data_IF_141077865538
#
_entry.id   IF_141077865538
#
_cell.length_a   1.000
_cell.length_b   1.000
_cell.length_c   1.000
_cell.angle_alpha   90.00
_cell.angle_beta   90.00
_cell.angle_gamma   90.00
#
_symmetry.space_group_name_H-M   'P 1'
#
loop_
_entity.id
_entity.type
_entity.pdbx_description
1 polymer ?
#
# COMPACT_ATOMS: atom_id res chain seq x y z
N UNK A 1 -23.86 -12.53 -25.68
CA UNK A 1 -22.30 -11.92 -25.65
C UNK A 1 -22.05 -11.75 -24.49
N UNK A 2 -21.50 -12.36 -23.33
CA UNK A 2 -20.83 -11.98 -22.05
C UNK A 2 -19.73 -11.71 -22.18
N UNK A 3 -19.77 -10.07 -22.00
CA UNK A 3 -18.75 -9.15 -21.89
C UNK A 3 -17.77 -9.82 -20.85
N UNK A 4 -16.70 -9.98 -21.45
CA UNK A 4 -15.14 -10.51 -20.73
C UNK A 4 -14.53 -9.87 -20.00
N UNK A 5 -15.31 -9.12 -19.10
CA UNK A 5 -14.48 -8.17 -18.36
C UNK A 5 -13.31 -8.97 -17.52
N UNK A 6 -12.36 -8.07 -18.24
CA UNK A 6 -10.76 -8.94 -16.86
C UNK A 6 -10.91 -8.24 -15.42
N UNK A 7 -10.43 -9.02 -14.52
CA UNK A 7 -10.11 -8.45 -12.99
C UNK A 7 -8.66 -9.27 -13.18
N UNK A 8 -7.94 -8.25 -12.03
CA UNK A 8 -6.90 -8.48 -11.32
C UNK A 8 -6.82 -8.99 -10.26
N UNK A 9 -7.07 -10.37 -9.46
CA UNK A 9 -7.18 -10.90 -8.19
C UNK A 9 -6.23 -11.21 -7.30
N UNK A 10 -5.27 -10.18 -6.58
CA UNK A 10 -4.19 -10.25 -5.90
C UNK A 10 -5.03 -10.65 -4.54
N UNK A 11 -4.46 -11.59 -3.69
CA UNK A 11 -4.69 -11.79 -2.49
C UNK A 11 -4.87 -10.43 -1.10
N UNK A 12 -4.02 -9.72 -1.48
CA UNK A 12 -3.75 -8.48 -0.96
C UNK A 12 -3.24 -7.15 -1.74
N UNK A 13 -4.14 -6.06 -1.65
CA UNK A 13 -4.17 -4.70 -2.10
C UNK A 13 -3.39 -4.09 -0.88
N UNK A 14 -2.18 -3.50 -0.93
CA UNK A 14 -1.03 -2.71 -0.04
C UNK A 14 -1.52 -0.77 -0.82
N UNK A 15 -2.32 0.06 -0.11
CA UNK A 15 -2.94 1.14 -0.56
C UNK A 15 -2.46 2.25 0.45
N UNK A 16 -1.38 3.56 -0.02
CA UNK A 16 -1.42 4.60 0.19
C UNK A 16 -0.28 4.84 0.06
N UNK A 17 0.13 5.98 0.81
CA UNK A 17 1.71 6.85 0.30
C UNK A 17 2.70 6.68 1.28
N UNK A 18 2.99 5.97 2.13
CA UNK A 18 4.15 5.62 2.95
C UNK A 18 4.80 3.89 2.42
N UNK A 19 6.20 4.29 1.87
CA UNK A 19 6.40 3.29 0.89
C UNK A 19 7.59 2.71 1.84
N UNK A 20 8.07 2.76 2.85
CA UNK A 20 8.37 1.86 3.98
C UNK A 20 7.37 0.54 4.38
N UNK A 21 6.50 1.19 5.24
CA UNK A 21 5.32 0.57 5.46
C UNK A 21 5.07 -0.37 4.22
N UNK A 22 4.79 -0.20 3.30
CA UNK A 22 4.13 -0.93 1.75
C UNK A 22 4.89 -1.65 1.19
N UNK A 23 6.40 -1.48 1.63
CA UNK A 23 7.54 -2.37 1.08
C UNK A 23 7.23 -3.24 2.32
N UNK A 24 7.27 -3.14 4.30
CA UNK A 24 7.30 -3.81 5.05
C UNK A 24 6.05 -5.00 5.02
N UNK A 25 4.69 -4.20 4.45
CA UNK A 25 3.78 -5.75 4.74
C UNK A 25 3.72 -6.27 3.25
N UNK A 26 4.14 -5.42 2.28
CA UNK A 26 4.25 -6.72 0.97
C UNK A 26 4.71 -7.82 0.71
N UNK A 27 6.02 -7.47 1.40
CA UNK A 27 7.22 -8.47 1.80
C UNK A 27 6.68 -9.47 2.62
N UNK A 28 6.35 -8.91 3.79
CA UNK A 28 5.77 -10.03 4.80
C UNK A 28 4.56 -11.01 4.26
N UNK A 29 3.91 -10.50 3.50
CA UNK A 29 2.69 -11.12 2.93
C UNK A 29 3.00 -12.22 1.91
N UNK A 30 3.65 -11.64 0.78
CA UNK A 30 4.52 -12.56 0.10
C UNK A 30 5.36 -13.64 0.50
N UNK A 31 6.31 -13.42 1.08
CA UNK A 31 6.94 -14.12 2.52
C UNK A 31 5.64 -15.53 2.79
N UNK A 32 4.66 -15.08 3.02
CA UNK A 32 3.30 -16.14 3.50
C UNK A 32 2.93 -16.95 2.24
N UNK A 33 3.68 -16.31 1.06
CA UNK A 33 3.22 -16.91 -0.64
C UNK A 33 1.90 -16.21 -1.14
N UNK A 34 1.50 -15.18 -0.88
CA UNK A 34 0.69 -14.15 -1.02
C UNK A 34 0.68 -13.83 -2.33
N UNK A 35 0.19 -13.36 -3.45
CA UNK A 35 -0.08 -12.34 -4.61
C UNK A 35 -0.62 -10.94 -3.57
N UNK A 36 0.46 -9.68 -3.73
CA UNK A 36 0.36 -8.35 -3.09
C UNK A 36 0.61 -7.56 -4.73
N UNK A 37 -0.44 -6.65 -4.60
CA UNK A 37 -0.54 -5.71 -5.57
C UNK A 37 -0.35 -4.18 -4.70
N UNK A 38 1.12 -3.69 -4.59
CA UNK A 38 1.04 -2.34 -4.10
C UNK A 38 0.75 -1.42 -5.06
N UNK A 39 -0.40 -0.33 -4.91
CA UNK A 39 -1.28 0.65 -5.15
C UNK A 39 -0.69 2.36 -4.38
N UNK A 40 0.19 3.01 -4.70
CA UNK A 40 0.55 4.12 -4.62
C UNK A 40 -0.52 5.10 -4.77
N UNK A 41 -1.00 5.79 -3.92
CA UNK A 41 -1.87 6.91 -3.99
C UNK A 41 -1.35 8.06 -5.02
N UNK A 42 -1.79 9.05 -5.99
CA UNK A 42 -1.34 9.78 -6.65
C UNK A 42 -2.71 10.68 -7.16
N UNK A 43 -3.62 10.87 -5.54
CA UNK A 43 -4.36 12.15 -5.66
C UNK A 43 -3.80 12.73 -5.12
N UNK A 44 -4.14 14.40 -5.53
CA UNK A 44 -4.25 15.43 -5.16
C UNK A 44 -4.62 15.80 -3.94
N UNK A 45 -4.22 17.37 -3.21
CA UNK A 45 -4.26 17.06 -1.59
C UNK A 45 -5.97 17.73 -1.46
N UNK A 46 -7.16 17.76 -2.20
CA UNK A 46 -8.17 18.20 -1.94
C UNK A 46 -8.96 16.63 -2.16
N UNK A 47 -8.32 15.34 -2.28
CA UNK A 47 -9.05 14.46 -2.54
C UNK A 47 -9.20 13.65 -0.74
N UNK A 48 -8.62 14.65 0.18
CA UNK A 48 -8.10 13.72 1.23
C UNK A 48 -9.47 14.55 2.49
N UNK A 49 -9.80 13.92 3.40
CA UNK A 49 -10.43 14.59 4.43
C UNK A 49 -9.54 15.73 5.08
N UNK A 50 -8.54 15.25 5.50
CA UNK A 50 -7.16 16.67 6.04
C UNK A 50 -6.09 16.67 4.68
N UNK A 51 -6.17 17.97 4.93
CA UNK A 51 -4.86 18.73 3.91
C UNK A 51 -3.54 18.38 4.28
N UNK A 52 -3.54 18.07 5.81
CA UNK A 52 -1.97 17.94 6.73
C UNK A 52 -1.40 16.58 5.95
N UNK A 53 -1.73 16.00 5.40
CA UNK A 53 -1.42 14.43 4.81
C UNK A 53 -0.80 14.46 3.99
N UNK A 54 -0.40 15.77 2.68
CA UNK A 54 0.64 15.51 2.31
C UNK A 54 2.17 16.38 3.26
N UNK A 55 1.81 17.15 4.08
CA UNK A 55 3.27 17.48 4.70
C UNK A 55 3.74 16.33 5.77
N UNK A 56 2.90 15.30 6.17
CA UNK A 56 3.46 14.39 6.57
C UNK A 56 3.85 13.56 5.88
N UNK A 57 3.95 12.94 4.56
CA UNK A 57 4.28 12.46 3.73
C UNK A 57 5.96 12.68 3.77
N UNK A 58 6.41 14.22 3.83
CA UNK A 58 7.97 14.58 4.23
C UNK A 58 8.34 14.05 5.48
N UNK A 59 7.37 14.40 6.33
CA UNK A 59 8.15 13.91 7.46
C UNK A 59 8.68 12.70 7.64
N UNK A 60 7.65 11.76 7.42
CA UNK A 60 7.97 9.91 7.32
C UNK A 60 9.33 9.69 6.49
N UNK A 61 9.27 10.51 5.87
CA UNK A 61 10.89 10.58 4.69
C UNK A 61 11.74 10.56 5.81
N UNK A 62 11.94 12.08 6.48
CA UNK A 62 12.94 12.64 6.81
C UNK A 62 12.83 12.19 8.87
N UNK A 63 12.29 11.61 9.09
CA UNK A 63 12.25 11.28 10.07
C UNK A 63 13.28 9.86 10.85
N UNK A 64 14.07 9.25 9.11
CA UNK A 64 14.88 8.10 9.67
C UNK A 64 15.94 8.26 10.41
N UNK A 65 16.31 7.19 11.34
CA UNK A 65 17.27 6.79 12.22
C UNK A 65 17.34 5.72 12.62
N UNK A 66 18.58 5.08 13.17
CA UNK A 66 19.14 3.67 13.41
C UNK A 66 18.26 3.03 13.76
N UNK A 67 17.07 3.46 14.96
CA UNK A 67 16.42 2.81 15.99
C UNK A 67 14.99 2.19 14.78
N UNK A 68 14.72 2.96 13.58
CA UNK A 68 13.73 2.57 12.51
C UNK A 68 14.65 1.56 11.56
N UNK A 69 15.49 1.71 11.68
CA UNK A 69 16.80 0.92 10.72
C UNK A 69 16.72 -0.76 11.72
N UNK A 70 16.76 -0.61 12.82
CA UNK A 70 16.67 -2.12 13.70
C UNK A 70 15.63 -2.43 14.19
N UNK A 71 14.36 -1.80 13.59
CA UNK A 71 12.80 -2.62 13.43
C UNK A 71 12.76 -3.03 12.82
N UNK A 72 13.45 -2.82 10.92
CA UNK A 72 13.17 -3.53 10.10
C UNK A 72 13.99 -4.63 9.87
N UNK A 73 15.30 -4.74 10.62
CA UNK A 73 15.74 -5.79 10.52
C UNK A 73 15.47 -6.78 11.15
N UNK A 74 14.75 -6.03 12.60
CA UNK A 74 13.75 -7.03 13.51
C UNK A 74 13.09 -7.74 12.84
N UNK A 75 12.05 -6.82 11.91
CA UNK A 75 11.08 -8.19 10.91
C UNK A 75 11.59 -8.36 9.99
N UNK A 76 12.77 -8.42 9.56
CA UNK A 76 13.82 -9.33 8.18
C UNK A 76 14.55 -9.20 8.49
N UNK A 77 15.01 -10.49 8.84
CA UNK A 77 16.66 -10.48 9.53
C UNK A 77 17.78 -10.84 8.45
N UNK A 78 17.05 -11.28 7.31
CA UNK A 78 17.99 -11.60 6.10
C UNK A 78 18.48 -10.22 5.51
N UNK A 79 18.00 -8.96 5.52
CA UNK A 79 18.10 -7.57 5.34
C UNK A 79 19.23 -7.07 6.32
N UNK A 80 20.42 -6.22 5.27
CA UNK A 80 21.73 -5.76 5.66
C UNK A 80 20.83 -4.89 6.50
N UNK A 81 21.44 -3.90 7.31
CA UNK A 81 21.53 -2.95 8.40
C UNK A 81 21.34 -1.84 7.53
N UNK A 82 20.56 -1.07 7.18
CA UNK A 82 20.38 0.07 6.24
C UNK A 82 20.90 1.06 7.02
N UNK A 83 21.67 1.95 6.69
CA UNK A 83 22.17 3.10 6.86
C UNK A 83 21.49 4.70 6.84
N UNK A 84 20.88 4.47 5.88
CA UNK A 84 19.47 5.71 5.16
C UNK A 84 18.30 4.92 4.59
N UNK A 85 17.15 5.79 4.42
CA UNK A 85 16.07 5.13 4.41
C UNK A 85 15.96 4.65 2.86
N UNK A 86 16.99 5.52 1.73
CA UNK A 86 17.19 4.86 0.74
C UNK A 86 17.67 3.80 0.15
N UNK A 87 18.56 3.51 1.28
CA UNK A 87 19.30 2.10 1.00
C UNK A 87 18.15 0.89 1.88
N UNK A 88 17.05 1.11 2.76
CA UNK A 88 15.98 0.18 3.24
C UNK A 88 15.46 0.06 2.12
N UNK A 89 14.90 1.19 1.35
CA UNK A 89 13.86 0.93 0.21
C UNK A 89 14.51 0.23 -0.28
N UNK A 90 15.48 0.33 -0.91
CA UNK A 90 16.74 -0.51 -2.11
C UNK A 90 16.44 -2.16 -1.31
N UNK A 91 16.99 -2.33 -0.06
CA UNK A 91 17.05 -3.84 0.19
C UNK A 91 15.58 -4.01 0.02
N UNK A 92 14.72 -3.88 0.67
CA UNK A 92 13.30 -3.73 0.93
C UNK A 92 12.58 -4.12 -0.74
N UNK A 93 12.67 -3.81 -1.87
CA UNK A 93 12.24 -3.45 -2.87
C UNK A 93 13.06 -4.80 -3.80
N UNK A 94 13.96 -5.05 -3.42
CA UNK A 94 14.82 -6.26 -4.12
C UNK A 94 14.38 -7.14 -3.63
N UNK A 95 14.10 -7.47 -1.88
CA UNK A 95 13.54 -8.59 -1.61
C UNK A 95 12.00 -9.21 -1.81
N UNK A 96 11.22 -7.75 -2.09
CA UNK A 96 9.97 -7.93 -2.64
C UNK A 96 10.12 -8.42 -4.41
N UNK A 97 10.71 -8.10 -5.05
CA UNK A 97 11.25 -9.03 -6.31
C UNK A 97 11.61 -10.40 -6.42
N UNK A 98 12.41 -10.56 -5.27
CA UNK A 98 12.85 -11.87 -5.24
C UNK A 98 11.36 -12.95 -4.89
N UNK A 99 10.60 -12.70 -3.88
CA UNK A 99 9.35 -13.72 -4.14
C UNK A 99 8.43 -13.32 -5.40
N UNK A 100 8.93 -12.42 -6.33
CA UNK A 100 7.90 -13.16 -7.43
C UNK A 100 6.38 -12.48 -7.65
N UNK A 101 6.28 -12.29 -5.99
CA UNK A 101 4.83 -12.16 -5.75
C UNK A 101 3.92 -10.21 -5.27
N UNK A 102 5.28 -9.80 -5.08
CA UNK A 102 4.73 -8.76 -5.38
C UNK A 102 5.06 -7.72 -6.74
N UNK A 103 4.04 -6.92 -6.89
CA UNK A 103 3.22 -6.00 -8.07
C UNK A 103 3.08 -4.83 -7.76
N UNK A 104 3.81 -3.54 -8.63
CA UNK A 104 3.43 -2.27 -7.92
C UNK A 104 2.26 -2.14 -9.65
N UNK A 105 0.93 -1.14 -9.13
CA UNK A 105 0.56 -0.34 -10.30
C UNK A 105 1.09 0.88 -10.04
N UNK A 106 1.20 1.35 -11.58
CA UNK A 106 1.63 2.43 -11.79
C UNK A 106 0.69 3.60 -12.22
N UNK A 107 0.50 5.18 -11.55
CA UNK A 107 -0.94 5.88 -12.14
C UNK A 107 -2.01 5.77 -11.60
N UNK A 108 -2.15 4.73 -11.15
CA UNK A 108 -3.64 4.79 -10.86
C UNK A 108 -4.31 4.86 -9.69
N UNK A 109 -5.03 4.89 -9.64
CA UNK A 109 -5.64 5.33 -8.01
C UNK A 109 -7.16 4.78 -8.01
N UNK A 110 -7.16 4.32 -6.67
CA UNK A 110 -8.71 3.55 -7.04
C UNK A 110 -10.23 4.09 -5.76
N UNK A 111 -10.89 3.87 -6.29
CA UNK A 111 -12.03 3.73 -5.29
C UNK A 111 -13.14 2.83 -4.94
N UNK A 112 -13.67 2.76 -3.81
CA UNK A 112 -14.97 1.34 -3.63
C UNK A 112 -15.94 1.87 -4.39
N UNK A 113 -16.91 0.53 -4.81
CA UNK A 113 -18.18 0.49 -5.25
C UNK A 113 -19.18 1.01 -4.44
N UNK A 114 -19.21 2.06 -4.64
CA UNK A 114 -20.44 2.84 -3.73
C UNK A 114 -21.68 2.11 -3.98
N UNK A 115 -21.84 0.50 -4.94
CA UNK A 115 -22.97 -0.15 -4.61
C UNK A 115 -22.49 -1.77 -5.18
N UNK A 116 -23.72 -2.04 -4.61
CA UNK A 116 -23.65 -3.95 -4.53
C UNK A 116 -23.28 -4.46 -6.02
N UNK A 117 -21.98 -4.22 -6.38
CA UNK A 117 -21.17 -5.55 -7.58
C UNK A 117 -21.49 -6.97 -7.09
N UNK A 118 -21.99 -7.61 -8.27
CA UNK A 118 -22.33 -9.15 -8.00
C UNK A 118 -20.73 -9.52 -7.82
N UNK A 119 -20.37 -10.10 -7.32
CA UNK A 119 -18.91 -10.55 -6.86
C UNK A 119 -19.13 -11.69 -5.61
N UNK A 120 -17.91 -12.06 -5.13
CA UNK A 120 -17.53 -12.84 -4.33
C UNK A 120 -17.63 -11.99 -2.81
N UNK A 121 -18.36 -12.14 -2.60
CA UNK A 121 -18.86 -11.74 -1.37
C UNK A 121 -17.47 -11.52 0.12
N UNK A 122 -16.79 -12.05 -0.31
CA UNK A 122 -15.43 -12.47 0.31
C UNK A 122 -14.29 -11.56 -0.15
N UNK A 123 -14.21 -10.39 -1.19
CA UNK A 123 -13.33 -10.12 -2.08
C UNK A 123 -13.92 -8.39 -1.53
N UNK A 124 -12.65 -7.50 -1.71
CA UNK A 124 -12.98 -6.41 -2.14
C UNK A 124 -12.72 -5.51 -3.56
N UNK A 125 -13.87 -4.78 -3.73
CA UNK A 125 -14.10 -4.71 -5.63
C UNK A 125 -13.26 -2.97 -5.45
N UNK A 126 -12.19 -2.77 -6.13
CA UNK A 126 -11.57 -1.47 -6.59
C UNK A 126 -11.78 -1.29 -7.86
N UNK A 127 -11.97 -0.10 -8.63
CA UNK A 127 -12.39 0.94 -9.86
C UNK A 127 -11.47 1.60 -9.82
N UNK A 128 -10.59 1.75 -10.90
CA UNK A 128 -9.94 2.87 -11.03
C UNK A 128 -10.83 4.13 -11.27
N UNK A 129 -10.06 5.50 -10.20
CA UNK A 129 -10.87 6.63 -10.52
C UNK A 129 -10.67 7.11 -11.84
N UNK A 130 -12.03 7.55 -12.14
CA UNK A 130 -12.19 8.08 -13.68
C UNK A 130 -10.80 9.38 -13.87
N UNK A 131 -10.80 9.59 -15.03
CA UNK A 131 -9.33 10.89 -14.55
C UNK A 131 -9.88 12.08 -14.73
N UNK A 132 -11.07 12.00 -15.28
CA UNK A 132 -12.29 14.05 -15.17
C UNK A 132 -12.89 13.32 -13.56
N UNK A 133 -13.19 12.49 -12.74
CA UNK A 133 -13.14 13.21 -11.13
C UNK A 133 -12.04 13.56 -10.43
N UNK A 134 -10.87 13.63 -10.73
CA UNK A 134 -9.90 13.88 -9.73
C UNK A 134 -8.67 14.49 -10.35
N UNK A 135 -8.30 15.68 -9.67
CA UNK A 135 -7.08 16.11 -10.63
C UNK A 135 -5.53 14.67 -9.70
N UNK A 136 -4.76 14.33 -10.61
CA UNK A 136 -3.73 13.81 -10.14
C UNK A 136 -2.48 15.08 -9.77
N UNK A 137 -2.26 14.41 -8.77
CA UNK A 137 -0.91 14.83 -8.49
C UNK A 137 0.35 13.93 -8.76
N UNK A 138 0.26 12.85 -9.42
CA UNK A 138 1.14 12.12 -9.62
C UNK A 138 2.13 11.50 -8.43
N UNK A 139 2.50 10.70 -8.60
CA UNK A 139 3.51 9.36 -7.89
C UNK A 139 4.42 10.45 -6.84
N UNK A 140 4.47 10.30 -5.80
CA UNK A 140 5.28 11.38 -5.00
C UNK A 140 6.68 10.28 -5.55
N UNK A 141 7.62 11.44 -5.08
CA UNK A 141 9.25 11.14 -5.38
C UNK A 141 9.92 9.90 -4.98
N UNK A 142 9.26 9.28 -4.01
CA UNK A 142 10.05 7.86 -3.35
C UNK A 142 9.55 6.92 -4.20
N UNK A 143 7.97 6.75 -4.40
CA UNK A 143 7.59 6.25 -5.97
C UNK A 143 8.10 5.92 -6.90
N UNK A 144 8.37 6.98 -6.99
CA UNK A 144 8.94 7.20 -8.78
C UNK A 144 10.19 6.28 -8.53
N UNK A 145 10.86 6.43 -7.38
CA UNK A 145 12.47 5.84 -6.84
C UNK A 145 12.43 4.14 -7.29
N UNK A 146 11.04 4.27 -6.37
CA UNK A 146 10.62 2.16 -5.91
C UNK A 146 9.96 1.99 -7.75
N UNK A 147 8.94 2.45 -8.39
CA UNK A 147 9.04 2.18 -9.84
C UNK A 147 9.58 1.53 -10.61
N UNK A 148 10.87 2.20 -10.17
CA UNK A 148 12.13 1.33 -10.88
C UNK A 148 12.99 0.33 -10.64
N UNK A 149 12.14 0.15 -9.64
CA UNK A 149 12.84 -1.35 -8.90
C UNK A 149 11.67 -2.20 -8.80
N UNK A 150 10.27 -1.85 -8.81
CA UNK A 150 9.22 -2.95 -9.03
C UNK A 150 9.30 -3.99 -9.89
N UNK A 151 8.11 -5.27 -10.14
CA UNK A 151 7.63 -5.20 -10.90
C UNK A 151 6.35 -4.48 -11.58
N UNK A 152 6.27 -3.61 -12.51
CA UNK A 152 4.92 -2.76 -12.75
C UNK A 152 3.91 -3.57 -13.32
N UNK A 153 2.91 -2.83 -13.15
CA UNK A 153 1.67 -2.84 -14.07
C UNK A 153 1.12 -1.68 -14.26
N UNK A 154 0.54 -1.88 -15.53
CA UNK A 154 -0.15 -0.50 -16.02
C UNK A 154 -2.11 -1.01 -15.90
N UNK A 155 -2.96 -0.12 -15.43
CA UNK A 155 -4.02 -0.63 -15.62
C UNK A 155 -4.44 0.03 -16.89
N UNK A 156 -4.91 -1.36 -17.77
CA UNK A 156 -5.19 -0.70 -19.48
C UNK A 156 -6.62 -1.56 -18.66
N UNK A 157 -7.56 0.08 -18.91
CA UNK A 157 -8.87 0.50 -19.11
C UNK A 157 -9.70 -0.87 -20.03
N UNK A 158 -8.92 -1.32 -21.01
CA UNK A 158 -9.56 -2.03 -22.49
C UNK A 158 -9.93 -2.80 -22.11
N UNK A 159 -8.51 -3.98 -20.76
CA UNK A 159 -8.67 -5.25 -20.68
C UNK A 159 -8.93 -5.59 -19.38
N UNK A 160 -8.60 -4.59 -18.13
CA UNK A 160 -9.01 -4.64 -16.95
C UNK A 160 -10.12 -3.85 -16.29
N UNK A 161 -11.02 -3.97 -16.03
CA UNK A 161 -12.17 -3.14 -15.12
C UNK A 161 -11.76 -2.42 -13.88
N UNK A 162 -11.71 -3.65 -13.24
CA UNK A 162 -11.08 -3.45 -11.65
C UNK A 162 -10.53 -4.20 -10.98
N UNK A 163 -10.08 -4.55 -9.96
CA UNK A 163 -9.36 -5.47 -8.68
C UNK A 163 -10.13 -5.51 -7.66
N UNK A 164 -10.24 -6.93 -7.73
CA UNK A 164 -11.14 -7.68 -6.73
C UNK A 164 -10.01 -8.31 -5.74
N UNK A 165 -9.50 -8.03 -4.60
CA UNK A 165 -8.72 -8.02 -3.53
C UNK A 165 -9.19 -8.70 -2.44
N UNK A 166 -8.26 -9.75 -2.07
CA UNK A 166 -9.29 -10.64 -0.81
C UNK A 166 -8.96 -9.65 0.70
N UNK A 167 -7.83 -8.74 0.86
CA UNK A 167 -8.11 -8.09 1.61
C UNK A 167 -6.97 -6.74 0.96
N UNK A 168 -6.95 -5.28 1.81
CA UNK A 168 -6.71 -4.30 1.44
C UNK A 168 -6.57 -3.88 2.68
N UNK A 169 -4.64 -3.10 2.74
CA UNK A 169 -4.28 -2.54 3.80
C UNK A 169 -4.15 -0.74 3.29
N UNK A 170 -4.32 -0.10 4.27
CA UNK A 170 -4.34 1.28 3.98
C UNK A 170 -2.93 1.97 4.90
N UNK A 171 -2.04 1.97 4.08
CA UNK A 171 -0.90 3.12 4.87
C UNK A 171 -1.16 4.62 5.15
N UNK A 172 -1.84 5.15 4.61
CA UNK A 172 -2.29 5.98 4.53
C UNK A 172 -3.72 6.67 4.66
N UNK A 173 -4.18 7.18 5.63
CA UNK A 173 -5.69 7.68 5.80
C UNK A 173 -6.86 7.33 4.38
N UNK A 174 -8.22 7.10 4.66
CA UNK A 174 -8.59 6.88 2.86
C UNK A 174 -9.21 8.01 2.83
N UNK A 175 -8.97 8.23 0.83
CA UNK A 175 -9.56 9.55 0.47
C UNK A 175 -11.01 8.99 0.25
N UNK A 176 -11.69 10.13 0.32
CA UNK A 176 -13.41 10.34 0.11
C UNK A 176 -13.58 9.50 -1.09
N UNK A 177 -13.37 8.89 -1.98
CA UNK A 177 -13.27 7.55 -2.68
C UNK A 177 -13.14 6.42 -2.45
N UNK A 178 -12.98 6.41 -1.34
CA UNK A 178 -12.53 4.99 -0.74
C UNK A 178 -13.52 4.68 0.67
N UNK A 179 -14.19 3.85 0.59
CA UNK A 179 -15.53 3.95 2.02
C UNK A 179 -14.81 2.44 2.46
N UNK A 180 -13.85 2.92 3.49
CA UNK A 180 -12.78 1.44 4.40
C UNK A 180 -13.56 0.79 5.57
N UNK A 181 -15.25 1.04 5.72
CA UNK A 181 -15.94 0.68 6.45
C UNK A 181 -16.21 -1.15 6.43
N UNK A 182 -15.77 -1.48 5.02
CA UNK A 182 -15.16 -3.27 5.46
C UNK A 182 -14.75 -3.75 5.83
N UNK A 183 -15.03 -5.24 6.63
CA UNK A 183 -14.10 -6.09 7.68
C UNK A 183 -12.23 -6.32 6.70
N UNK A 184 -12.78 -6.04 5.05
CA UNK A 184 -11.57 -6.39 4.54
C UNK A 184 -10.01 -5.51 4.58
N UNK A 185 -10.94 -4.53 4.96
CA UNK A 185 -9.57 -3.52 5.40
C UNK A 185 -9.14 -3.54 6.87
N UNK A 186 -7.71 -3.50 6.45
CA UNK A 186 -6.81 -2.99 7.63
C UNK A 186 -6.13 -1.70 7.81
N UNK A 187 -5.81 -1.18 8.41
CA UNK A 187 -5.09 0.33 9.07
C UNK A 187 -4.21 0.44 9.50
N UNK A 188 -2.92 0.43 9.03
CA UNK A 188 -1.97 0.37 9.28
C UNK A 188 -1.00 1.64 9.25
N UNK A 189 -0.06 1.98 10.11
CA UNK A 189 0.98 3.19 9.98
C UNK A 189 0.26 4.48 10.64
N UNK A 190 0.48 5.39 9.35
CA UNK A 190 -0.48 7.05 9.77
C UNK A 190 -1.74 6.66 9.16
N UNK A 191 -2.71 5.02 8.51
CA UNK A 191 -3.59 4.63 8.16
C UNK A 191 -4.65 4.23 9.82
N UNK A 192 -4.29 4.11 10.65
CA UNK A 192 -4.62 3.87 11.60
C UNK A 192 -5.55 4.89 12.48
N UNK A 193 -6.67 4.84 12.89
CA UNK A 193 -7.15 5.81 14.08
C UNK A 193 -6.52 5.88 15.42
N UNK A 194 -6.82 7.98 15.17
CA UNK A 194 -5.74 7.63 17.01
C UNK A 194 -4.62 8.11 17.19
N UNK A 195 -4.29 8.61 15.61
CA UNK A 195 -2.24 8.41 15.88
C UNK A 195 -2.58 10.13 15.77
N UNK A 196 -0.84 10.24 16.71
CA UNK A 196 -0.65 11.53 16.80
C UNK A 196 -0.45 12.07 15.89
N UNK A 197 -0.39 13.58 15.31
CA UNK A 197 -0.17 13.66 14.25
C UNK A 197 0.89 14.31 13.41
N UNK A 198 2.34 13.80 14.72
CA UNK A 198 3.52 14.60 15.12
C UNK A 198 4.38 12.77 14.46
N UNK A 199 5.42 12.87 13.57
CA UNK A 199 5.86 11.55 12.81
C UNK A 199 7.27 12.02 13.35
N UNK A 200 7.74 11.09 15.03
CA UNK A 200 8.89 10.81 15.14
C UNK A 200 9.66 9.43 14.86
N UNK A 201 10.80 8.92 15.38
CA UNK A 201 11.24 7.80 15.58
C UNK A 201 10.81 6.94 16.37
N UNK A 202 9.85 6.94 17.06
CA UNK A 202 9.37 6.29 18.08
C UNK A 202 7.81 5.56 17.38
N UNK A 203 7.32 6.89 17.13
CA UNK A 203 5.71 6.93 16.67
C UNK A 203 5.90 5.89 14.91
N UNK A 204 7.55 5.99 14.17
CA UNK A 204 7.65 5.15 13.03
C UNK A 204 7.94 3.54 13.41
N UNK A 205 8.80 3.42 14.81
CA UNK A 205 8.75 1.86 15.16
C UNK A 205 7.66 1.61 15.58
N UNK A 206 6.51 2.15 16.01
CA UNK A 206 5.16 1.55 16.72
C UNK A 206 4.31 1.47 14.73
N UNK A 207 4.73 2.65 13.73
CA UNK A 207 3.72 2.14 12.79
C UNK A 207 4.33 1.06 12.16
N UNK A 208 5.84 0.66 12.02
CA UNK A 208 6.46 -0.90 11.49
C UNK A 208 6.03 -1.88 12.07
N UNK A 209 5.37 -1.68 13.76
CA UNK A 209 5.08 -2.55 14.36
C UNK A 209 3.45 -3.22 14.01
N UNK A 210 2.49 -2.08 14.03
CA UNK A 210 1.60 -1.68 13.43
C UNK A 210 1.36 -2.72 11.82
N UNK A 211 2.59 -2.63 10.89
CA UNK A 211 2.34 -3.81 9.67
C UNK A 211 3.34 -5.20 10.00
N UNK A 212 3.53 -5.20 11.46
CA UNK A 212 3.97 -6.91 11.70
C UNK A 212 2.85 -7.57 12.50
N UNK A 213 1.65 -7.02 13.19
CA UNK A 213 0.70 -7.12 14.11
C UNK A 213 -0.20 -8.19 13.51
N UNK A 214 -0.88 -9.60 14.38
CA UNK A 214 -1.94 -10.38 14.38
C UNK A 214 -3.21 -10.16 13.99
N UNK A 215 -3.44 -8.52 13.30
CA UNK A 215 -4.51 -8.66 12.98
C UNK A 215 -4.59 -8.31 11.51
N UNK A 216 -3.94 -8.70 10.44
CA UNK A 216 -3.68 -9.19 9.10
C UNK A 216 -4.15 -10.72 9.30
N UNK A 217 -4.76 -11.06 8.42
CA UNK A 217 -5.26 -12.29 7.90
C UNK A 217 -4.01 -13.15 8.43
N UNK A 218 -4.11 -14.40 9.18
CA UNK A 218 -3.08 -14.83 9.47
C UNK A 218 -2.53 -16.00 8.56
N UNK A 219 -1.17 -16.11 8.25
CA UNK A 219 -0.67 -16.90 7.02
C UNK A 219 -1.50 -18.15 7.32
N UNK A 220 -1.82 -18.98 6.31
CA UNK A 220 -2.33 -20.71 6.50
C UNK A 220 -0.78 -21.25 6.13
N UNK A 221 -0.63 -21.51 7.80
CA UNK A 221 0.46 -22.59 7.54
C UNK A 221 -0.06 -23.46 6.62
N UNK A 222 1.16 -23.59 5.32
CA UNK A 222 1.31 -24.94 4.24
C UNK A 222 2.42 -25.75 5.03
#
# INVERSE_FOLDING_TARGET
>A
MDGIYGSLRPDLVVMGNDPLLSLCVALRRAMCGESVLIAPDTLDPRSWPKPDYAQNALAIFNCWDEVIAREVVRQFPALPLPASMPECLTSLSQACRETRRVRMIDGTAFQTSRGYVRGDRRREVLFPIEPGRRDSAGLNPTWKFLARRLDRMYFNHRELEFISAGAVVLTSHPSYFVDATSTAYSFVGQARQDKPEFVDALARVDDLKSASYEGMPQCSQV
#
